data_IF_135033989673
#
_entry.id   IF_135033989673
#
_cell.length_a   1.000
_cell.length_b   1.000
_cell.length_c   1.000
_cell.angle_alpha   90.00
_cell.angle_beta   90.00
_cell.angle_gamma   90.00
#
_symmetry.space_group_name_H-M   'P 1'
#
loop_
_entity.id
_entity.type
_entity.pdbx_description
1 polymer ?
#
# COMPACT_ATOMS: atom_id res chain seq x y z
N UNK A 1 -10.07 -10.34 -18.46
CA UNK A 1 -8.87 -9.52 -17.75
C UNK A 1 -8.22 -8.70 -18.90
N UNK A 2 -7.27 -7.30 -19.01
CA UNK A 2 -6.47 -6.83 -20.20
C UNK A 2 -5.15 -7.21 -20.72
N UNK A 3 -5.12 -7.36 -21.71
CA UNK A 3 -3.77 -7.38 -22.55
C UNK A 3 -3.33 -5.96 -21.99
N UNK A 4 -1.19 -6.13 -21.75
CA UNK A 4 -0.57 -5.10 -22.39
C UNK A 4 0.61 -5.53 -22.32
N UNK A 5 1.46 -5.14 -23.17
CA UNK A 5 2.77 -5.16 -23.57
C UNK A 5 3.57 -4.22 -23.15
N UNK A 6 4.41 -4.88 -21.93
CA UNK A 6 5.42 -3.98 -21.65
C UNK A 6 7.10 -4.49 -22.05
N UNK A 7 7.69 -3.79 -22.00
CA UNK A 7 9.14 -3.75 -22.04
C UNK A 7 10.12 -4.25 -21.26
N UNK A 8 10.53 -5.19 -20.65
CA UNK A 8 11.51 -5.02 -19.68
C UNK A 8 13.05 -5.63 -19.73
N UNK A 9 13.35 -5.28 -18.75
CA UNK A 9 15.18 -5.50 -18.94
C UNK A 9 15.10 -7.31 -18.80
N UNK A 10 16.39 -8.02 -19.81
CA UNK A 10 16.17 -9.45 -20.24
C UNK A 10 16.72 -9.97 -19.12
N UNK A 11 17.44 -9.27 -17.68
CA UNK A 11 17.14 -10.24 -16.29
C UNK A 11 16.02 -10.57 -16.02
N UNK A 12 15.15 -9.62 -15.84
CA UNK A 12 13.73 -9.76 -15.15
C UNK A 12 12.56 -10.75 -15.66
N UNK A 13 13.05 -11.21 -17.30
CA UNK A 13 12.32 -12.71 -18.06
C UNK A 13 13.26 -13.31 -17.97
N UNK A 14 14.05 -13.41 -17.38
CA UNK A 14 14.94 -14.74 -17.37
C UNK A 14 14.66 -14.98 -15.81
N UNK A 15 14.54 -14.49 -14.90
CA UNK A 15 14.10 -14.89 -13.36
C UNK A 15 13.10 -15.23 -13.15
N UNK A 16 11.51 -14.21 -14.16
CA UNK A 16 10.71 -15.29 -14.02
C UNK A 16 10.43 -16.60 -14.67
N UNK A 17 11.29 -16.45 -15.56
CA UNK A 17 11.37 -18.18 -15.88
C UNK A 17 12.48 -19.17 -15.06
N UNK A 18 13.18 -18.69 -14.40
CA UNK A 18 14.01 -19.82 -13.19
C UNK A 18 12.57 -19.74 -12.60
N UNK A 19 11.82 -19.16 -11.87
CA UNK A 19 10.86 -19.20 -10.89
C UNK A 19 9.59 -20.00 -11.39
N UNK A 20 8.98 -19.87 -12.63
CA UNK A 20 8.15 -20.60 -13.45
C UNK A 20 8.62 -22.16 -13.19
N UNK A 21 10.10 -22.26 -13.71
CA UNK A 21 10.25 -23.70 -14.08
C UNK A 21 10.23 -24.47 -12.35
N UNK A 22 10.51 -23.55 -11.29
CA UNK A 22 10.76 -24.17 -9.91
C UNK A 22 9.18 -24.56 -9.75
N UNK A 23 8.28 -23.68 -9.42
CA UNK A 23 6.93 -23.62 -9.47
C UNK A 23 6.04 -24.43 -9.78
N UNK A 24 6.68 -24.91 -11.22
CA UNK A 24 6.05 -25.66 -12.29
C UNK A 24 4.93 -24.71 -12.84
N UNK A 25 4.86 -23.60 -13.08
CA UNK A 25 3.70 -22.92 -13.37
C UNK A 25 4.24 -21.71 -15.04
N UNK A 26 3.25 -21.03 -15.48
CA UNK A 26 3.58 -20.28 -16.42
C UNK A 26 4.04 -19.03 -16.26
N UNK A 27 5.52 -18.43 -16.95
CA UNK A 27 6.01 -17.50 -17.01
C UNK A 27 5.22 -16.25 -16.77
N UNK A 28 4.31 -16.31 -16.98
CA UNK A 28 3.02 -15.27 -17.17
C UNK A 28 2.23 -14.80 -15.69
N UNK A 29 2.68 -16.07 -14.91
CA UNK A 29 1.64 -16.41 -13.61
C UNK A 29 2.43 -15.63 -12.99
N UNK A 30 3.99 -16.05 -12.44
CA UNK A 30 5.09 -15.09 -11.89
C UNK A 30 5.16 -13.81 -12.43
N UNK A 31 5.28 -13.51 -13.72
CA UNK A 31 5.06 -11.92 -13.89
C UNK A 31 4.07 -11.21 -13.33
N UNK A 32 2.93 -11.95 -13.14
CA UNK A 32 1.77 -11.12 -12.61
C UNK A 32 1.24 -11.40 -11.48
N UNK A 33 1.97 -12.15 -10.59
CA UNK A 33 2.02 -11.88 -8.81
C UNK A 33 3.15 -11.03 -8.44
N UNK A 34 4.24 -11.05 -9.17
CA UNK A 34 5.11 -9.82 -9.10
C UNK A 34 5.06 -8.36 -9.40
N UNK A 35 3.60 -8.39 -10.68
CA UNK A 35 3.07 -7.17 -10.54
C UNK A 35 1.98 -6.63 -9.65
N UNK A 36 1.48 -7.75 -8.95
CA UNK A 36 -0.10 -7.62 -8.16
C UNK A 36 1.17 -6.96 -6.65
N UNK A 37 1.80 -7.75 -6.55
CA UNK A 37 3.18 -7.35 -4.92
C UNK A 37 3.30 -6.12 -4.89
N UNK A 38 3.89 -5.32 -6.58
CA UNK A 38 4.87 -4.57 -6.72
C UNK A 38 3.77 -3.38 -6.94
N UNK A 39 2.37 -3.48 -7.41
CA UNK A 39 1.59 -2.67 -7.45
C UNK A 39 1.00 -1.97 -5.88
N UNK A 40 0.73 -3.03 -4.92
CA UNK A 40 0.54 -2.67 -3.43
C UNK A 40 1.31 -1.99 -2.85
N UNK A 41 2.91 -1.82 -3.26
CA UNK A 41 4.01 -0.85 -3.08
C UNK A 41 3.52 0.31 -3.89
N UNK A 42 3.38 0.48 -4.92
CA UNK A 42 3.31 1.87 -5.53
C UNK A 42 1.98 2.42 -4.89
N UNK A 43 1.16 1.79 -4.91
CA UNK A 43 -0.43 2.32 -4.28
C UNK A 43 0.34 3.15 -2.66
N UNK A 44 0.77 2.39 -2.22
CA UNK A 44 1.06 2.65 -0.60
C UNK A 44 2.15 4.26 -0.47
N UNK A 45 3.05 3.80 -1.37
CA UNK A 45 4.12 5.15 -1.83
C UNK A 45 3.69 6.42 -2.09
N UNK A 46 2.48 6.05 -3.47
CA UNK A 46 1.24 7.23 -4.01
C UNK A 46 0.35 7.70 -2.68
N UNK A 47 -0.31 7.36 -1.53
CA UNK A 47 -0.96 7.61 -0.68
C UNK A 47 -0.04 8.09 0.26
N UNK A 48 0.95 7.69 0.83
CA UNK A 48 1.76 8.40 1.78
C UNK A 48 2.52 9.87 1.28
N UNK A 49 2.76 9.91 0.15
CA UNK A 49 3.24 11.09 -1.01
C UNK A 49 2.36 11.85 -0.68
N UNK A 50 0.76 11.36 -0.61
CA UNK A 50 -0.80 12.79 -1.07
C UNK A 50 -0.43 13.22 0.79
N UNK A 51 -0.36 12.23 1.42
CA UNK A 51 -0.52 12.58 3.08
C UNK A 51 0.38 12.81 3.37
N UNK A 52 1.96 12.89 3.44
CA UNK A 52 2.77 13.75 3.85
C UNK A 52 2.24 15.06 3.31
N UNK A 53 2.14 15.25 1.99
CA UNK A 53 1.63 17.04 1.33
C UNK A 53 0.50 17.56 1.91
N UNK A 54 -0.55 16.82 2.94
CA UNK A 54 -1.81 17.53 3.50
C UNK A 54 -2.86 17.24 2.91
N UNK A 55 -2.64 16.30 1.72
CA UNK A 55 -3.94 16.86 0.69
C UNK A 55 -5.08 15.40 0.67
N UNK A 56 -4.28 14.46 1.67
CA UNK A 56 -5.75 13.58 2.13
C UNK A 56 -5.16 13.19 3.53
N UNK A 57 -6.74 12.89 4.15
CA UNK A 57 -6.70 12.19 5.29
C UNK A 57 -6.13 11.07 5.56
N UNK A 58 -5.74 10.96 6.66
CA UNK A 58 -4.73 8.87 6.94
C UNK A 58 -6.21 7.92 6.43
N UNK A 59 -7.16 8.09 6.97
CA UNK A 59 -8.17 7.40 6.09
C UNK A 59 -7.93 7.22 4.68
N UNK A 60 -8.31 7.96 3.82
CA UNK A 60 -8.50 8.17 2.31
C UNK A 60 -7.07 7.72 2.25
N UNK A 61 -5.76 8.22 2.40
CA UNK A 61 -4.51 6.99 2.48
C UNK A 61 -4.85 5.71 2.85
N UNK A 62 -5.23 5.29 3.74
CA UNK A 62 -5.32 3.99 3.47
C UNK A 62 -6.48 3.23 2.41
N UNK A 63 -7.30 3.88 2.31
CA UNK A 63 -7.94 3.03 0.74
C UNK A 63 -6.78 3.04 -0.13
N UNK A 64 -6.40 4.33 -0.84
CA UNK A 64 -5.68 4.36 -1.42
C UNK A 64 -4.79 2.90 -1.82
N UNK A 65 -3.93 2.76 -0.52
CA UNK A 65 -3.40 1.75 -0.20
C UNK A 65 -3.87 0.55 -0.39
N UNK A 66 -5.30 0.81 0.17
CA UNK A 66 -5.94 -0.99 0.11
C UNK A 66 -5.38 -1.82 1.26
N UNK A 67 -5.26 -0.89 2.37
CA UNK A 67 -4.74 -1.32 3.75
C UNK A 67 -5.71 -0.77 4.44
N UNK A 68 -6.04 -0.97 5.93
CA UNK A 68 -7.11 -0.63 6.90
C UNK A 68 -5.94 0.74 7.44
N UNK A 69 -7.04 1.39 8.35
CA UNK A 69 -6.52 3.00 9.07
C UNK A 69 -5.00 2.52 9.88
N UNK A 70 -5.32 1.34 10.69
CA UNK A 70 -4.24 0.91 11.49
C UNK A 70 -3.12 0.43 10.93
N UNK A 71 -3.30 -0.08 9.93
CA UNK A 71 -1.83 -0.51 9.05
C UNK A 71 -1.24 0.98 8.52
N UNK A 72 -2.14 1.94 7.88
CA UNK A 72 -1.52 3.12 7.42
C UNK A 72 -0.90 4.13 8.55
N UNK A 73 -1.48 4.07 9.67
CA UNK A 73 -1.37 4.46 11.12
C UNK A 73 0.09 3.58 11.15
N UNK A 74 0.83 2.83 11.06
CA UNK A 74 1.65 2.16 11.55
C UNK A 74 2.80 2.36 10.22
N UNK A 75 2.26 2.44 8.90
CA UNK A 75 3.08 2.75 8.13
C UNK A 75 3.23 4.51 8.30
N UNK A 76 2.88 5.25 8.02
CA UNK A 76 2.86 6.24 8.60
C UNK A 76 4.04 6.72 9.72
N UNK A 77 3.95 6.25 10.62
CA UNK A 77 5.12 6.01 12.02
C UNK A 77 6.19 5.76 11.86
N UNK A 78 6.18 4.67 10.70
CA UNK A 78 7.65 4.16 10.18
C UNK A 78 8.39 4.90 9.15
N UNK A 79 7.90 6.05 8.76
CA UNK A 79 8.55 6.94 8.11
C UNK A 79 8.39 8.26 8.92
N UNK A 80 8.09 8.49 10.23
CA UNK A 80 8.60 9.51 10.87
C UNK A 80 7.35 10.80 10.03
N UNK A 81 6.41 10.20 9.62
CA UNK A 81 5.24 10.76 9.13
C UNK A 81 4.46 11.62 10.86
N UNK A 82 3.86 12.60 10.39
CA UNK A 82 2.56 12.85 11.44
C UNK A 82 1.40 13.54 10.71
N UNK A 83 0.38 13.06 11.57
CA UNK A 83 -0.98 13.93 11.04
C UNK A 83 -0.87 15.27 11.44
N UNK A 84 -1.27 16.82 10.77
CA UNK A 84 -1.47 17.49 11.56
C UNK A 84 -2.61 17.34 11.84
N UNK A 85 -2.74 16.92 14.02
CA UNK A 85 -3.60 17.02 14.51
C UNK A 85 -2.84 17.31 16.07
N UNK A 86 -3.29 17.93 17.00
CA UNK A 86 -3.06 18.28 18.18
C UNK A 86 -3.96 16.63 19.14
N UNK A 87 -2.80 16.80 20.24
CA UNK A 87 -3.30 15.58 20.87
C UNK A 87 -4.58 15.77 21.83
N UNK A 88 -5.09 17.42 22.14
CA UNK A 88 -6.30 17.41 22.53
C UNK A 88 -7.31 16.87 21.61
N UNK A 89 -7.43 16.58 20.04
CA UNK A 89 -7.77 16.06 19.06
C UNK A 89 -8.49 14.92 19.16
N UNK A 90 -7.04 14.25 19.48
CA UNK A 90 -7.54 12.78 19.37
C UNK A 90 -7.68 12.41 20.88
N UNK A 91 -7.69 13.46 22.16
CA UNK A 91 -8.43 13.23 23.25
C UNK A 91 -9.66 13.02 22.85
N UNK A 92 -10.25 14.32 22.30
CA UNK A 92 -11.68 14.49 22.18
C UNK A 92 -12.39 13.14 21.04
N UNK A 93 -11.97 12.87 19.98
CA UNK A 93 -11.87 11.93 18.81
C UNK A 93 -12.23 10.52 20.09
N UNK A 94 -11.61 10.12 21.00
CA UNK A 94 -11.29 8.94 21.82
C UNK A 94 -12.32 9.26 22.80
N UNK A 95 -12.70 10.43 23.05
CA UNK A 95 -14.21 10.59 24.26
C UNK A 95 -15.25 10.25 23.89
N UNK A 96 -15.34 10.50 22.13
CA UNK A 96 -16.60 10.31 21.36
C UNK A 96 -16.64 8.90 20.96
N UNK A 97 -15.42 8.26 20.87
CA UNK A 97 -15.13 6.66 20.40
C UNK A 97 -16.06 5.75 21.22
N UNK A 98 -15.35 6.24 22.80
CA UNK A 98 -15.30 5.43 23.75
C UNK A 98 -17.34 5.52 24.47
N UNK A 99 -18.19 6.49 23.92
CA UNK A 99 -19.66 6.52 23.71
C UNK A 99 -20.03 5.41 22.92
N UNK A 100 -19.45 5.13 21.63
CA UNK A 100 -20.55 4.27 21.21
C UNK A 100 -20.22 2.52 21.35
N UNK A 101 -18.87 2.19 22.33
CA UNK A 101 -18.86 0.91 22.97
C UNK A 101 -20.03 0.56 24.48
N UNK A 102 -20.44 -0.54 24.39
CA UNK A 102 -21.23 -0.74 25.99
C UNK A 102 -20.65 -1.00 26.62
#
# INVERSE_FOLDING_TARGET
>A
MKNVSIRLEKEYMEDAQKIAKLEKVDKSAVIREAIERGMAEVKLEAALDLFSKEKISTSEASEIAGISVGEMMDEIVKRGLRPNITKEDVKDSLKNALKLIK
#
